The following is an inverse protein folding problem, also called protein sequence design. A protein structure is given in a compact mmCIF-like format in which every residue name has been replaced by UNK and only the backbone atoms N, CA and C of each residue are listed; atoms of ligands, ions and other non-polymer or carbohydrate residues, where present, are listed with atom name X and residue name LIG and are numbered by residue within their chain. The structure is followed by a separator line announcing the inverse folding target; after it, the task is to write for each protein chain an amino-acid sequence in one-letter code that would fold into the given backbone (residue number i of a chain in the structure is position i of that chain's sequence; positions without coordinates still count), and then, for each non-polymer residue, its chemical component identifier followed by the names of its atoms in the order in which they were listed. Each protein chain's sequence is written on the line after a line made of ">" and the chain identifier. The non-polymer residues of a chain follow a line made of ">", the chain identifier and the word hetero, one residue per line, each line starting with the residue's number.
data_IF_453881878737
#
_entry.id   IF_453881878737
#
_cell.length_a   1.000
_cell.length_b   1.000
_cell.length_c   1.000
_cell.angle_alpha   90.00
_cell.angle_beta   90.00
_cell.angle_gamma   90.00
#
_symmetry.space_group_name_H-M   'P 1'
#
loop_
_entity.id
_entity.type
_entity.pdbx_description
1 polymer ?
2 non-polymer ?
3 non-polymer ?
4 water ?
#
# COMPACT_ATOMS: atom_id res chain seq x y z
N UNK A 8 32.41 -13.51 -8.26
CA UNK A 8 32.24 -12.03 -8.43
C UNK A 8 31.59 -11.43 -7.16
N UNK A 9 30.28 -11.12 -7.22
CA UNK A 9 29.54 -10.25 -6.27
C UNK A 9 28.85 -11.08 -5.17
N UNK A 10 28.06 -10.43 -4.30
CA UNK A 10 27.42 -11.02 -3.11
C UNK A 10 26.49 -12.20 -3.47
N UNK A 11 25.81 -12.13 -4.61
CA UNK A 11 24.68 -13.04 -4.99
C UNK A 11 25.07 -13.95 -6.17
N UNK A 12 26.35 -13.98 -6.55
CA UNK A 12 26.83 -14.86 -7.62
C UNK A 12 26.66 -16.31 -7.13
N UNK A 13 26.06 -17.14 -7.99
CA UNK A 13 25.70 -18.58 -7.73
C UNK A 13 24.81 -18.69 -6.47
N UNK A 14 23.99 -17.65 -6.23
CA UNK A 14 22.97 -17.65 -5.13
C UNK A 14 21.63 -17.23 -5.72
N UNK A 15 20.52 -17.59 -5.09
CA UNK A 15 19.18 -17.18 -5.59
C UNK A 15 18.44 -16.43 -4.47
N UNK A 16 17.55 -15.56 -4.87
CA UNK A 16 16.77 -14.74 -3.90
C UNK A 16 15.31 -15.16 -4.06
N UNK A 17 14.63 -15.30 -2.94
CA UNK A 17 13.18 -15.51 -2.84
C UNK A 17 12.56 -14.23 -2.26
N UNK A 18 11.76 -13.55 -3.07
CA UNK A 18 10.84 -12.49 -2.58
C UNK A 18 9.47 -13.10 -2.24
N UNK A 19 9.01 -12.87 -1.01
CA UNK A 19 7.68 -13.33 -0.57
C UNK A 19 6.71 -12.17 -0.78
N UNK A 20 5.84 -12.28 -1.78
CA UNK A 20 4.75 -11.32 -2.00
C UNK A 20 5.02 -10.52 -3.26
N UNK A 21 4.02 -10.51 -4.14
CA UNK A 21 4.10 -9.88 -5.46
C UNK A 21 3.25 -8.65 -5.50
N UNK A 22 3.27 -7.85 -4.43
CA UNK A 22 2.70 -6.49 -4.46
C UNK A 22 3.62 -5.53 -5.20
N UNK A 23 3.31 -4.23 -5.24
CA UNK A 23 4.12 -3.28 -5.99
C UNK A 23 5.57 -3.25 -5.48
N UNK A 24 5.77 -3.39 -4.17
CA UNK A 24 7.12 -3.34 -3.56
C UNK A 24 7.91 -4.61 -3.90
N UNK A 25 7.33 -5.80 -3.73
CA UNK A 25 8.01 -7.06 -4.07
C UNK A 25 8.38 -7.15 -5.54
N UNK A 26 7.46 -6.76 -6.44
CA UNK A 26 7.73 -6.85 -7.89
C UNK A 26 8.83 -5.84 -8.25
N UNK A 27 8.86 -4.69 -7.59
CA UNK A 27 9.88 -3.67 -7.84
C UNK A 27 11.22 -4.25 -7.40
N UNK A 28 11.28 -4.81 -6.18
CA UNK A 28 12.49 -5.48 -5.64
C UNK A 28 12.95 -6.52 -6.67
N UNK A 29 12.05 -7.33 -7.21
CA UNK A 29 12.39 -8.39 -8.18
C UNK A 29 13.03 -7.76 -9.43
N UNK A 30 12.44 -6.70 -9.96
CA UNK A 30 12.92 -6.05 -11.18
C UNK A 30 14.34 -5.52 -10.99
N UNK A 31 14.57 -4.78 -9.91
CA UNK A 31 15.87 -4.15 -9.64
C UNK A 31 16.94 -5.23 -9.44
N UNK A 32 16.63 -6.36 -8.80
CA UNK A 32 17.63 -7.45 -8.70
C UNK A 32 17.81 -8.11 -10.07
N UNK A 33 16.71 -8.41 -10.77
CA UNK A 33 16.79 -9.25 -11.99
C UNK A 33 17.61 -8.48 -13.02
N UNK A 34 17.47 -7.16 -13.09
CA UNK A 34 18.14 -6.40 -14.17
C UNK A 34 19.64 -6.32 -13.88
N UNK A 35 20.12 -6.72 -12.69
CA UNK A 35 21.56 -6.83 -12.34
C UNK A 35 22.02 -8.29 -12.48
N UNK A 36 21.29 -9.16 -13.18
CA UNK A 36 21.72 -10.56 -13.44
C UNK A 36 21.54 -11.46 -12.22
N UNK A 37 20.68 -11.07 -11.26
CA UNK A 37 20.43 -11.87 -10.04
C UNK A 37 19.30 -12.86 -10.32
N UNK A 38 19.49 -14.10 -9.88
CA UNK A 38 18.48 -15.18 -9.84
C UNK A 38 17.48 -14.90 -8.69
N UNK A 39 16.29 -14.46 -9.05
CA UNK A 39 15.23 -14.06 -8.10
C UNK A 39 13.92 -14.69 -8.57
N UNK A 40 13.17 -15.25 -7.63
CA UNK A 40 11.76 -15.67 -7.80
C UNK A 40 10.88 -14.88 -6.83
N UNK A 41 9.66 -14.56 -7.25
CA UNK A 41 8.62 -13.96 -6.39
C UNK A 41 7.54 -15.02 -6.16
N UNK A 42 7.22 -15.29 -4.89
CA UNK A 42 6.15 -16.24 -4.48
C UNK A 42 4.95 -15.41 -4.05
N UNK A 43 3.88 -15.51 -4.84
CA UNK A 43 2.62 -14.73 -4.66
C UNK A 43 1.47 -15.71 -4.39
N UNK A 44 0.78 -15.48 -3.27
CA UNK A 44 -0.44 -16.16 -2.76
C UNK A 44 -1.52 -16.24 -3.87
N UNK A 45 -1.78 -15.14 -4.56
CA UNK A 45 -2.82 -15.02 -5.62
C UNK A 45 -2.69 -16.12 -6.68
N UNK A 46 -3.82 -16.58 -7.18
CA UNK A 46 -3.90 -17.67 -8.20
C UNK A 46 -3.48 -17.17 -9.58
N UNK A 47 -3.87 -15.97 -9.99
CA UNK A 47 -3.46 -15.51 -11.33
C UNK A 47 -3.34 -13.98 -11.34
N UNK A 48 -2.66 -13.44 -12.35
CA UNK A 48 -2.47 -11.96 -12.47
C UNK A 48 -3.72 -11.33 -13.09
N UNK A 49 -4.78 -12.14 -13.27
CA UNK A 49 -6.05 -11.65 -13.87
C UNK A 49 -7.03 -11.30 -12.74
N UNK A 50 -6.53 -11.23 -11.50
CA UNK A 50 -7.37 -10.91 -10.33
C UNK A 50 -7.33 -9.42 -10.00
N UNK A 51 -8.50 -8.76 -10.02
CA UNK A 51 -8.65 -7.36 -9.59
C UNK A 51 -8.00 -7.17 -8.21
N UNK A 52 -7.16 -6.16 -8.07
CA UNK A 52 -6.68 -5.64 -6.75
C UNK A 52 -7.70 -4.60 -6.32
N UNK A 53 -8.40 -4.86 -5.23
CA UNK A 53 -9.34 -3.89 -4.62
C UNK A 53 -8.48 -2.77 -3.99
N UNK A 54 -8.87 -1.52 -4.20
CA UNK A 54 -8.27 -0.32 -3.57
C UNK A 54 -8.37 0.91 -4.46
N UNK A 55 -8.01 2.07 -3.93
CA UNK A 55 -7.83 3.32 -4.70
C UNK A 55 -6.57 3.30 -5.57
N UNK A 56 -6.17 4.49 -6.01
CA UNK A 56 -4.95 4.73 -6.81
C UNK A 56 -3.74 4.88 -5.90
N UNK A 57 -2.54 4.78 -6.50
CA UNK A 57 -1.21 5.01 -5.88
C UNK A 57 -0.56 6.18 -6.61
N UNK A 58 0.16 7.03 -5.89
CA UNK A 58 0.94 8.15 -6.47
C UNK A 58 2.40 7.90 -6.08
N UNK A 59 3.28 7.81 -7.08
CA UNK A 59 4.75 7.76 -6.89
C UNK A 59 5.30 9.20 -6.86
N UNK A 60 6.01 9.54 -5.79
CA UNK A 60 6.67 10.86 -5.55
C UNK A 60 8.03 10.90 -6.25
N UNK A 61 8.46 12.08 -6.71
CA UNK A 61 9.88 12.33 -7.12
C UNK A 61 10.79 11.97 -5.95
N UNK A 62 11.94 11.36 -6.22
CA UNK A 62 12.97 11.11 -5.19
C UNK A 62 12.74 9.84 -4.39
N UNK A 63 11.62 9.13 -4.58
CA UNK A 63 11.32 7.85 -3.89
C UNK A 63 10.67 6.88 -4.87
N UNK A 64 9.33 6.85 -4.91
CA UNK A 64 8.61 5.94 -5.81
C UNK A 64 9.04 6.09 -7.25
N UNK A 65 9.20 7.32 -7.73
CA UNK A 65 9.59 7.58 -9.14
C UNK A 65 11.05 7.20 -9.36
N UNK A 66 11.91 7.34 -8.35
CA UNK A 66 13.34 6.97 -8.51
C UNK A 66 13.42 5.47 -8.84
N UNK A 67 12.68 4.66 -8.09
CA UNK A 67 12.60 3.20 -8.26
C UNK A 67 12.21 2.89 -9.71
N UNK A 68 11.16 3.52 -10.22
CA UNK A 68 10.68 3.30 -11.61
C UNK A 68 11.77 3.75 -12.60
N UNK A 69 12.39 4.90 -12.37
CA UNK A 69 13.50 5.42 -13.21
C UNK A 69 14.64 4.40 -13.26
N UNK A 70 15.15 3.92 -12.11
CA UNK A 70 16.28 2.96 -12.09
C UNK A 70 15.91 1.69 -12.84
N UNK A 71 14.61 1.33 -12.84
CA UNK A 71 14.08 0.11 -13.49
C UNK A 71 13.85 0.33 -14.98
N UNK A 72 13.81 1.60 -15.43
CA UNK A 72 13.52 1.96 -16.84
C UNK A 72 12.03 1.99 -17.15
N UNK A 73 11.20 2.21 -16.15
CA UNK A 73 9.74 2.10 -16.28
C UNK A 73 9.10 3.45 -15.99
N UNK A 74 9.87 4.53 -15.83
CA UNK A 74 9.32 5.82 -15.40
C UNK A 74 8.37 6.35 -16.47
N UNK A 75 8.72 6.24 -17.75
CA UNK A 75 7.85 6.74 -18.85
C UNK A 75 6.56 5.90 -18.89
N UNK A 76 6.66 4.57 -18.71
CA UNK A 76 5.49 3.65 -18.74
C UNK A 76 4.51 4.03 -17.64
N UNK A 77 5.02 4.46 -16.48
CA UNK A 77 4.20 4.93 -15.34
C UNK A 77 3.48 6.23 -15.75
N UNK A 78 4.20 7.26 -16.19
CA UNK A 78 3.64 8.55 -16.65
C UNK A 78 2.54 8.34 -17.71
N UNK A 79 2.73 7.41 -18.64
CA UNK A 79 1.73 7.11 -19.70
C UNK A 79 0.43 6.51 -19.13
N UNK A 80 0.45 5.84 -17.97
CA UNK A 80 -0.78 5.17 -17.45
C UNK A 80 -1.30 5.91 -16.23
N UNK A 81 -0.53 6.86 -15.71
CA UNK A 81 -0.91 7.65 -14.52
C UNK A 81 -1.70 8.85 -15.02
N UNK A 82 -2.39 9.52 -14.10
CA UNK A 82 -3.32 10.64 -14.39
C UNK A 82 -3.10 11.70 -13.32
N UNK A 83 -2.67 12.93 -13.67
CA UNK A 83 -2.59 14.00 -12.68
C UNK A 83 -4.03 14.29 -12.26
N UNK A 84 -4.24 14.62 -10.98
CA UNK A 84 -5.58 14.89 -10.44
C UNK A 84 -5.52 16.00 -9.38
N UNK A 85 -6.41 16.97 -9.51
CA UNK A 85 -6.58 18.04 -8.52
C UNK A 85 -7.31 17.51 -7.30
N UNK A 86 -7.42 18.35 -6.27
CA UNK A 86 -8.17 18.07 -5.02
C UNK A 86 -9.17 19.19 -4.81
N UNK A 87 -10.42 18.81 -4.50
CA UNK A 87 -11.51 19.67 -3.96
C UNK A 87 -11.73 19.32 -2.49
N UNK A 88 -11.72 20.33 -1.62
CA UNK A 88 -12.23 20.17 -0.24
C UNK A 88 -13.70 20.63 -0.28
N UNK A 89 -14.60 19.85 0.34
CA UNK A 89 -16.05 20.16 0.45
C UNK A 89 -16.53 20.00 1.88
N UNK A 90 -17.60 20.71 2.24
CA UNK A 90 -18.26 20.52 3.55
C UNK A 90 -19.36 19.45 3.41
N UNK A 91 -19.95 19.05 4.53
CA UNK A 91 -21.05 18.04 4.59
C UNK A 91 -22.30 18.52 3.84
N UNK A 92 -22.37 19.79 3.40
CA UNK A 92 -23.54 20.38 2.70
C UNK A 92 -23.30 20.40 1.18
N UNK A 93 -22.11 19.99 0.72
CA UNK A 93 -21.79 19.92 -0.73
C UNK A 93 -21.23 21.23 -1.24
N UNK A 94 -20.86 22.14 -0.34
CA UNK A 94 -20.16 23.40 -0.70
C UNK A 94 -18.69 23.07 -0.96
N UNK A 95 -18.19 23.39 -2.16
CA UNK A 95 -16.74 23.35 -2.49
C UNK A 95 -16.08 24.50 -1.72
N UNK A 96 -15.23 24.20 -0.74
CA UNK A 96 -14.53 25.24 0.08
C UNK A 96 -13.16 25.60 -0.53
N UNK A 97 -12.65 24.84 -1.51
CA UNK A 97 -11.25 24.97 -2.01
C UNK A 97 -11.01 24.02 -3.20
N UNK A 98 -10.31 24.46 -4.25
CA UNK A 98 -10.11 23.68 -5.50
C UNK A 98 -8.67 23.82 -6.02
N UNK A 99 -7.76 22.92 -5.62
CA UNK A 99 -6.35 22.91 -6.06
C UNK A 99 -6.26 22.07 -7.35
N UNK A 100 -6.29 22.70 -8.53
CA UNK A 100 -6.20 22.03 -9.85
C UNK A 100 -4.73 21.76 -10.20
N UNK A 101 -4.52 20.83 -11.15
CA UNK A 101 -3.15 20.38 -11.56
C UNK A 101 -2.49 21.36 -12.53
N UNK A 102 -1.61 22.22 -12.01
CA UNK A 102 -0.78 23.15 -12.82
C UNK A 102 0.14 22.30 -13.70
N UNK A 103 0.25 22.58 -15.02
CA UNK A 103 1.00 21.72 -15.93
C UNK A 103 2.47 21.51 -15.51
N UNK A 104 3.04 22.45 -14.74
CA UNK A 104 4.45 22.37 -14.26
C UNK A 104 4.60 21.28 -13.19
N UNK A 105 3.50 20.80 -12.62
CA UNK A 105 3.49 19.87 -11.46
C UNK A 105 2.83 18.55 -11.88
N UNK A 106 2.59 18.36 -13.17
CA UNK A 106 1.76 17.24 -13.66
C UNK A 106 2.52 15.92 -13.49
N UNK A 107 3.82 15.99 -13.22
CA UNK A 107 4.71 14.81 -13.02
C UNK A 107 5.00 14.62 -11.52
N UNK A 108 4.45 15.45 -10.64
CA UNK A 108 4.82 15.47 -9.20
C UNK A 108 4.37 14.15 -8.55
N UNK A 109 3.13 13.75 -8.79
CA UNK A 109 2.58 12.50 -8.19
C UNK A 109 1.27 12.17 -8.89
N UNK A 110 1.32 11.83 -10.18
CA UNK A 110 0.12 11.38 -10.88
C UNK A 110 -0.33 9.99 -10.41
N UNK A 111 -1.65 9.80 -10.33
CA UNK A 111 -2.32 8.63 -9.76
C UNK A 111 -2.32 7.49 -10.78
N UNK A 112 -1.99 6.27 -10.34
CA UNK A 112 -2.07 5.07 -11.21
C UNK A 112 -2.97 4.02 -10.51
N UNK A 113 -3.74 3.30 -11.31
CA UNK A 113 -4.57 2.15 -10.88
C UNK A 113 -3.62 1.00 -10.46
N UNK A 114 -3.95 0.30 -9.36
CA UNK A 114 -3.06 -0.73 -8.75
C UNK A 114 -2.81 -1.85 -9.76
N UNK A 115 -3.82 -2.21 -10.57
CA UNK A 115 -3.70 -3.29 -11.59
C UNK A 115 -2.78 -2.83 -12.72
N UNK A 116 -2.79 -1.54 -13.05
CA UNK A 116 -1.91 -0.96 -14.11
C UNK A 116 -0.46 -1.01 -13.60
N UNK A 117 -0.19 -0.51 -12.40
CA UNK A 117 1.16 -0.60 -11.77
C UNK A 117 1.64 -2.06 -11.74
N UNK A 118 0.82 -3.00 -11.25
CA UNK A 118 1.19 -4.44 -11.22
C UNK A 118 1.55 -4.92 -12.62
N UNK A 119 0.72 -4.60 -13.63
CA UNK A 119 0.92 -5.03 -15.03
C UNK A 119 2.22 -4.43 -15.58
N UNK A 120 2.52 -3.18 -15.26
CA UNK A 120 3.81 -2.55 -15.69
C UNK A 120 4.96 -3.41 -15.14
N UNK A 121 4.91 -3.74 -13.86
CA UNK A 121 6.02 -4.44 -13.18
C UNK A 121 6.10 -5.89 -13.67
N UNK A 122 4.98 -6.61 -13.80
CA UNK A 122 4.95 -7.99 -14.36
C UNK A 122 5.51 -8.04 -15.78
N UNK A 123 5.15 -7.12 -16.67
CA UNK A 123 5.58 -7.17 -18.10
C UNK A 123 7.10 -6.96 -18.15
N UNK A 124 7.69 -6.25 -17.18
CA UNK A 124 9.13 -5.92 -17.13
C UNK A 124 9.97 -7.10 -16.62
N UNK A 125 9.38 -8.14 -16.02
CA UNK A 125 10.14 -9.26 -15.43
C UNK A 125 10.27 -10.36 -16.50
N UNK A 126 11.30 -11.21 -16.42
CA UNK A 126 11.44 -12.40 -17.29
C UNK A 126 10.26 -13.34 -17.00
N UNK A 127 9.80 -14.05 -18.01
CA UNK A 127 8.77 -15.11 -17.90
C UNK A 127 9.11 -16.04 -16.72
N UNK A 128 8.10 -16.41 -15.92
CA UNK A 128 8.19 -17.35 -14.77
C UNK A 128 9.01 -16.74 -13.61
N UNK A 129 9.14 -15.42 -13.52
CA UNK A 129 9.83 -14.77 -12.36
C UNK A 129 8.89 -14.92 -11.16
N UNK A 130 7.61 -14.60 -11.36
CA UNK A 130 6.54 -14.73 -10.34
C UNK A 130 5.92 -16.12 -10.37
N UNK A 131 5.98 -16.88 -9.28
CA UNK A 131 5.30 -18.19 -9.11
C UNK A 131 3.97 -17.93 -8.40
N UNK A 132 2.86 -18.12 -9.11
CA UNK A 132 1.47 -17.87 -8.68
C UNK A 132 1.03 -19.00 -7.72
N UNK A 133 0.06 -18.74 -6.84
CA UNK A 133 -0.55 -19.78 -5.97
C UNK A 133 0.52 -20.37 -5.04
N UNK A 134 1.35 -19.49 -4.47
CA UNK A 134 2.40 -19.86 -3.50
C UNK A 134 2.20 -19.01 -2.26
N UNK A 135 1.43 -19.52 -1.30
CA UNK A 135 1.25 -18.92 0.04
C UNK A 135 2.35 -19.45 0.98
N UNK A 136 3.36 -18.64 1.29
CA UNK A 136 4.43 -19.05 2.22
C UNK A 136 3.78 -19.18 3.60
N UNK A 137 4.02 -20.30 4.28
CA UNK A 137 3.48 -20.54 5.65
C UNK A 137 4.61 -20.66 6.64
N UNK A 138 5.80 -21.06 6.19
CA UNK A 138 6.85 -21.13 7.23
C UNK A 138 8.24 -21.04 6.64
N UNK A 139 9.26 -20.73 7.24
CA UNK A 139 10.69 -20.63 6.82
C UNK A 139 11.49 -21.55 7.73
N UNK A 140 12.52 -22.19 7.20
CA UNK A 140 13.47 -22.93 8.04
C UNK A 140 14.87 -22.71 7.48
N UNK A 141 15.79 -22.20 8.32
CA UNK A 141 17.18 -21.98 7.90
C UNK A 141 17.96 -23.28 7.95
N UNK A 142 18.66 -23.61 6.86
CA UNK A 142 19.64 -24.70 6.81
C UNK A 142 21.03 -24.17 7.06
N UNK A 143 22.02 -24.89 6.55
CA UNK A 143 23.45 -24.58 6.70
C UNK A 143 23.71 -23.29 5.93
N UNK A 144 23.26 -23.24 4.68
CA UNK A 144 23.54 -22.13 3.72
C UNK A 144 22.24 -21.55 3.13
N UNK A 145 21.16 -22.34 3.10
CA UNK A 145 19.92 -22.02 2.39
C UNK A 145 18.74 -22.13 3.35
N UNK A 146 17.80 -21.24 3.13
CA UNK A 146 16.44 -21.29 3.71
C UNK A 146 15.67 -22.36 2.98
N UNK A 147 14.78 -23.06 3.68
CA UNK A 147 13.75 -23.90 3.03
C UNK A 147 12.44 -23.17 3.24
N UNK A 148 11.71 -22.93 2.13
CA UNK A 148 10.40 -22.24 2.13
C UNK A 148 9.29 -23.29 2.01
N UNK A 149 8.33 -23.25 2.93
CA UNK A 149 7.17 -24.14 2.90
C UNK A 149 5.94 -23.37 2.44
N UNK A 150 5.27 -23.88 1.43
CA UNK A 150 4.07 -23.24 0.87
C UNK A 150 2.87 -24.15 1.13
N UNK A 151 1.68 -23.56 1.10
CA UNK A 151 0.39 -24.23 1.32
C UNK A 151 0.15 -25.21 0.18
N UNK A 152 0.26 -26.53 0.46
CA UNK A 152 -0.17 -27.62 -0.45
C UNK A 152 0.66 -27.62 -1.74
N UNK A 153 1.87 -27.08 -1.69
CA UNK A 153 2.78 -26.97 -2.87
C UNK A 153 4.18 -27.35 -2.42
N UNK A 154 5.03 -27.82 -3.35
CA UNK A 154 6.36 -28.30 -2.98
C UNK A 154 7.26 -27.13 -2.51
N UNK A 155 8.20 -27.46 -1.63
CA UNK A 155 9.14 -26.54 -0.97
C UNK A 155 10.15 -26.00 -1.98
N UNK A 156 10.72 -24.84 -1.67
CA UNK A 156 11.77 -24.18 -2.50
C UNK A 156 12.91 -23.77 -1.56
N UNK A 157 14.11 -23.55 -2.09
CA UNK A 157 15.23 -23.05 -1.27
C UNK A 157 15.76 -21.72 -1.82
N UNK A 158 16.41 -20.94 -0.96
CA UNK A 158 17.00 -19.64 -1.32
C UNK A 158 18.09 -19.28 -0.32
N UNK A 159 19.14 -18.64 -0.81
CA UNK A 159 20.25 -18.04 -0.03
C UNK A 159 19.81 -16.76 0.68
N UNK A 160 18.83 -16.04 0.12
CA UNK A 160 18.32 -14.79 0.71
C UNK A 160 16.81 -14.80 0.58
N UNK A 161 16.13 -14.42 1.67
CA UNK A 161 14.66 -14.25 1.71
C UNK A 161 14.36 -12.78 2.02
N UNK A 162 13.54 -12.15 1.16
CA UNK A 162 13.02 -10.78 1.37
C UNK A 162 11.51 -10.89 1.59
N UNK A 163 11.09 -10.58 2.80
CA UNK A 163 9.64 -10.60 3.17
C UNK A 163 9.02 -9.33 2.59
N UNK A 164 8.10 -9.47 1.64
CA UNK A 164 7.39 -8.33 1.01
C UNK A 164 5.87 -8.63 0.89
N UNK A 165 5.30 -9.33 1.87
CA UNK A 165 3.96 -9.91 1.74
C UNK A 165 2.96 -9.12 2.60
N UNK A 166 3.22 -7.84 2.87
CA UNK A 166 2.21 -6.88 3.34
C UNK A 166 2.16 -6.72 4.85
N UNK A 167 1.28 -5.84 5.32
CA UNK A 167 1.17 -5.42 6.74
C UNK A 167 0.74 -6.54 7.69
N UNK A 168 0.02 -7.55 7.21
CA UNK A 168 -0.51 -8.70 8.03
C UNK A 168 0.43 -9.92 7.96
N UNK A 169 1.68 -9.77 7.51
CA UNK A 169 2.59 -10.93 7.28
C UNK A 169 2.66 -11.76 8.56
N UNK A 170 2.57 -13.09 8.47
CA UNK A 170 2.75 -14.00 9.65
C UNK A 170 4.16 -14.61 9.66
N UNK A 171 5.09 -14.18 8.77
CA UNK A 171 6.42 -14.81 8.61
C UNK A 171 7.52 -13.82 8.93
N UNK A 172 7.37 -13.07 10.02
CA UNK A 172 8.28 -11.97 10.37
C UNK A 172 9.27 -12.42 11.45
N UNK A 173 9.00 -13.55 12.12
CA UNK A 173 9.60 -13.81 13.47
C UNK A 173 11.12 -13.95 13.40
N UNK A 174 11.71 -14.43 12.30
CA UNK A 174 13.19 -14.46 12.15
C UNK A 174 13.73 -13.04 12.09
N UNK A 175 12.92 -12.02 11.79
CA UNK A 175 13.41 -10.61 11.77
C UNK A 175 13.07 -9.85 13.08
N UNK A 176 11.87 -10.00 13.65
CA UNK A 176 11.39 -9.17 14.80
C UNK A 176 10.22 -9.87 15.50
N UNK A 177 10.08 -9.67 16.79
CA UNK A 177 8.90 -10.12 17.57
C UNK A 177 7.86 -8.99 17.64
N UNK A 178 8.12 -7.83 17.01
CA UNK A 178 7.13 -6.70 16.93
C UNK A 178 5.79 -7.21 16.40
N UNK A 179 4.69 -6.84 17.05
CA UNK A 179 3.31 -7.25 16.66
C UNK A 179 2.62 -6.07 15.97
N UNK A 180 1.75 -6.35 14.99
CA UNK A 180 0.83 -5.35 14.38
C UNK A 180 -0.15 -4.85 15.46
N UNK A 181 -0.48 -3.55 15.43
CA UNK A 181 -1.41 -2.90 16.40
C UNK A 181 -2.58 -2.24 15.65
N UNK A 182 -3.77 -2.24 16.25
CA UNK A 182 -4.89 -1.31 15.90
C UNK A 182 -4.54 0.07 16.43
N UNK A 183 -4.77 1.14 15.64
CA UNK A 183 -4.55 2.55 16.03
C UNK A 183 -5.83 3.16 16.64
N UNK A 184 -7.00 2.56 16.43
CA UNK A 184 -8.28 3.10 16.94
C UNK A 184 -9.11 3.84 15.89
N UNK A 185 -8.69 3.87 14.61
CA UNK A 185 -9.53 4.31 13.47
C UNK A 185 -9.99 3.11 12.62
N UNK A 186 -11.03 3.32 11.83
CA UNK A 186 -11.70 2.27 11.01
C UNK A 186 -12.03 2.92 9.67
N UNK A 187 -11.91 2.15 8.60
CA UNK A 187 -12.04 2.64 7.21
C UNK A 187 -13.01 1.72 6.52
N UNK A 188 -13.97 2.29 5.80
CA UNK A 188 -14.92 1.54 4.93
C UNK A 188 -14.68 2.01 3.50
N UNK A 189 -14.27 1.11 2.61
CA UNK A 189 -13.94 1.45 1.21
C UNK A 189 -14.97 0.78 0.30
N UNK A 190 -15.22 1.35 -0.88
CA UNK A 190 -16.17 0.81 -1.86
C UNK A 190 -15.89 1.45 -3.21
N UNK A 191 -16.37 0.79 -4.27
CA UNK A 191 -16.29 1.25 -5.67
C UNK A 191 -17.71 1.45 -6.19
N UNK A 192 -17.90 2.44 -7.05
CA UNK A 192 -19.15 2.61 -7.83
C UNK A 192 -18.76 2.65 -9.31
N UNK A 193 -19.20 1.66 -10.06
CA UNK A 193 -19.09 1.64 -11.54
C UNK A 193 -20.02 2.70 -12.13
N UNK A 194 -19.66 3.26 -13.29
CA UNK A 194 -20.43 4.28 -14.05
C UNK A 194 -21.01 5.30 -13.07
N UNK A 195 -20.14 6.05 -12.35
CA UNK A 195 -20.59 7.04 -11.38
C UNK A 195 -21.35 8.21 -12.01
N UNK A 196 -21.00 8.62 -13.24
CA UNK A 196 -21.73 9.65 -14.04
C UNK A 196 -23.22 9.29 -14.07
N UNK A 197 -23.56 8.01 -14.16
CA UNK A 197 -24.96 7.49 -14.18
C UNK A 197 -25.41 7.18 -12.74
N UNK A 198 -24.59 6.45 -11.95
CA UNK A 198 -25.07 5.75 -10.73
C UNK A 198 -24.98 6.66 -9.49
N UNK A 199 -24.13 7.71 -9.49
CA UNK A 199 -24.07 8.72 -8.40
C UNK A 199 -23.81 10.11 -9.01
N UNK A 200 -24.69 10.55 -9.93
CA UNK A 200 -24.41 11.70 -10.78
C UNK A 200 -24.11 12.99 -9.99
N UNK A 201 -24.87 13.24 -8.92
CA UNK A 201 -24.69 14.40 -8.01
C UNK A 201 -23.26 14.48 -7.51
N UNK A 202 -22.81 13.42 -6.82
CA UNK A 202 -21.47 13.35 -6.19
C UNK A 202 -20.39 13.46 -7.27
N UNK A 203 -20.58 12.79 -8.41
CA UNK A 203 -19.67 12.85 -9.59
C UNK A 203 -19.47 14.30 -10.07
N UNK A 204 -20.54 15.09 -10.17
CA UNK A 204 -20.48 16.52 -10.61
C UNK A 204 -19.81 17.35 -9.50
N UNK A 205 -20.06 17.01 -8.24
CA UNK A 205 -19.36 17.66 -7.11
C UNK A 205 -17.84 17.47 -7.23
N UNK A 206 -17.39 16.24 -7.49
CA UNK A 206 -15.94 15.91 -7.66
C UNK A 206 -15.38 16.75 -8.82
N UNK A 207 -16.11 16.78 -9.95
CA UNK A 207 -15.80 17.60 -11.16
C UNK A 207 -14.39 17.26 -11.66
N UNK A 208 -14.11 15.96 -11.82
CA UNK A 208 -12.82 15.40 -12.25
C UNK A 208 -11.71 15.51 -11.22
N UNK A 209 -11.97 16.06 -10.01
CA UNK A 209 -10.98 16.18 -8.92
C UNK A 209 -11.26 15.12 -7.85
N UNK A 210 -10.22 14.74 -7.11
CA UNK A 210 -10.38 13.99 -5.85
C UNK A 210 -11.21 14.88 -4.93
N UNK A 211 -11.90 14.29 -3.95
CA UNK A 211 -12.71 15.06 -3.00
C UNK A 211 -12.46 14.52 -1.59
N UNK A 212 -12.40 15.45 -0.63
CA UNK A 212 -12.26 15.14 0.80
C UNK A 212 -13.24 16.03 1.55
N UNK A 213 -13.87 15.48 2.57
CA UNK A 213 -14.86 16.18 3.41
C UNK A 213 -14.79 15.59 4.81
N UNK A 214 -14.99 16.43 5.82
CA UNK A 214 -14.92 16.09 7.25
C UNK A 214 -16.04 16.81 7.98
N UNK A 215 -16.79 16.10 8.80
CA UNK A 215 -17.81 16.70 9.66
C UNK A 215 -18.07 15.74 10.83
N UNK A 216 -17.82 16.20 12.05
CA UNK A 216 -18.13 15.54 13.35
C UNK A 216 -17.48 14.16 13.45
N UNK A 217 -16.23 14.03 13.01
CA UNK A 217 -15.40 12.82 13.23
C UNK A 217 -15.63 11.76 12.17
N UNK A 218 -16.38 12.09 11.12
CA UNK A 218 -16.53 11.24 9.90
C UNK A 218 -15.79 11.95 8.77
N UNK A 219 -14.87 11.24 8.12
CA UNK A 219 -14.14 11.74 6.93
C UNK A 219 -14.57 10.93 5.72
N UNK A 220 -14.70 11.59 4.59
CA UNK A 220 -15.05 10.97 3.31
C UNK A 220 -13.98 11.40 2.33
N UNK A 221 -13.41 10.42 1.63
CA UNK A 221 -12.45 10.59 0.52
C UNK A 221 -13.02 9.91 -0.72
N UNK A 222 -12.82 10.52 -1.87
CA UNK A 222 -13.23 9.95 -3.17
C UNK A 222 -12.25 10.34 -4.26
N UNK A 223 -12.08 9.43 -5.21
CA UNK A 223 -11.44 9.58 -6.54
C UNK A 223 -12.51 9.22 -7.56
N UNK A 224 -12.96 10.15 -8.45
CA UNK A 224 -14.05 9.86 -9.37
C UNK A 224 -13.64 9.02 -10.58
N UNK A 225 -12.32 8.82 -10.77
CA UNK A 225 -11.77 8.18 -11.99
C UNK A 225 -10.60 7.24 -11.67
N UNK A 226 -10.88 6.14 -11.01
CA UNK A 226 -10.01 4.95 -10.96
C UNK A 226 -10.43 4.02 -12.10
N UNK A 227 -9.87 4.21 -13.30
CA UNK A 227 -10.17 3.43 -14.54
C UNK A 227 -11.70 3.27 -14.71
N UNK A 228 -12.43 4.40 -14.74
CA UNK A 228 -13.89 4.43 -15.03
C UNK A 228 -14.76 4.30 -13.80
N UNK A 229 -14.23 3.77 -12.68
CA UNK A 229 -14.94 3.55 -11.40
C UNK A 229 -14.65 4.72 -10.45
N UNK A 230 -15.60 5.04 -9.59
CA UNK A 230 -15.39 6.00 -8.49
C UNK A 230 -15.06 5.17 -7.25
N UNK A 231 -13.99 5.54 -6.56
CA UNK A 231 -13.54 4.83 -5.33
C UNK A 231 -13.67 5.80 -4.17
N UNK A 232 -14.41 5.44 -3.13
CA UNK A 232 -14.54 6.27 -1.92
C UNK A 232 -14.24 5.47 -0.66
N UNK A 233 -13.86 6.23 0.35
CA UNK A 233 -13.58 5.71 1.70
C UNK A 233 -14.15 6.64 2.74
N UNK A 234 -14.69 6.03 3.77
CA UNK A 234 -15.24 6.72 4.96
C UNK A 234 -14.42 6.23 6.15
N UNK A 235 -13.83 7.15 6.88
CA UNK A 235 -12.98 6.84 8.06
C UNK A 235 -13.54 7.56 9.29
N UNK A 236 -13.46 6.91 10.45
CA UNK A 236 -13.93 7.43 11.76
C UNK A 236 -13.22 6.69 12.89
N UNK A 237 -13.20 7.30 14.08
CA UNK A 237 -12.75 6.63 15.32
C UNK A 237 -13.59 5.37 15.48
N UNK A 238 -12.96 4.21 15.69
CA UNK A 238 -13.68 2.93 15.88
C UNK A 238 -14.69 3.14 17.00
N UNK A 239 -16.00 2.92 16.74
CA UNK A 239 -17.01 3.01 17.80
C UNK A 239 -16.65 2.09 18.98
N UNK A 240 -16.71 2.61 20.20
CA UNK A 240 -16.39 1.81 21.42
C UNK A 240 -17.30 0.57 21.44
N UNK A 241 -18.49 0.71 20.85
CA UNK A 241 -19.48 -0.41 20.71
C UNK A 241 -18.81 -1.66 20.10
N UNK A 242 -17.84 -1.47 19.19
CA UNK A 242 -17.20 -2.55 18.40
C UNK A 242 -15.88 -3.01 19.03
N UNK A 243 -15.83 -3.08 20.38
CA UNK A 243 -14.61 -3.51 21.09
C UNK A 243 -14.62 -5.04 21.22
N UNK A 244 -13.62 -5.70 20.64
CA UNK A 244 -13.52 -7.20 20.69
C UNK A 244 -14.84 -7.80 20.22
N UNK A 246 -17.04 -5.61 15.96
CA UNK A 246 -17.78 -4.92 14.87
C UNK A 246 -19.25 -5.38 14.89
N UNK A 247 -20.16 -4.47 15.24
CA UNK A 247 -21.61 -4.75 15.31
C UNK A 247 -22.26 -4.54 13.94
N UNK A 248 -21.40 -4.33 12.92
CA UNK A 248 -21.79 -4.19 11.49
C UNK A 248 -21.23 -5.41 10.74
N UNK A 249 -22.06 -6.14 10.00
CA UNK A 249 -21.62 -7.31 9.18
C UNK A 249 -21.35 -6.80 7.76
N UNK A 250 -20.09 -6.85 7.30
CA UNK A 250 -19.66 -6.25 6.02
C UNK A 250 -20.03 -7.15 4.84
N UNK A 251 -20.54 -8.35 5.10
CA UNK A 251 -21.11 -9.23 4.03
C UNK A 251 -22.57 -8.85 3.76
N UNK A 252 -23.18 -8.07 4.67
CA UNK A 252 -24.60 -7.63 4.61
C UNK A 252 -24.60 -6.13 4.28
N UNK A 253 -24.81 -5.77 3.02
CA UNK A 253 -24.76 -4.37 2.55
C UNK A 253 -25.84 -3.57 3.29
N UNK A 254 -26.98 -4.20 3.59
CA UNK A 254 -28.17 -3.52 4.18
C UNK A 254 -27.81 -3.00 5.57
N UNK A 255 -27.01 -3.78 6.29
CA UNK A 255 -26.48 -3.49 7.64
C UNK A 255 -25.49 -2.31 7.57
N UNK A 256 -24.62 -2.28 6.58
CA UNK A 256 -23.60 -1.19 6.42
C UNK A 256 -24.35 0.08 6.02
N UNK A 257 -25.23 -0.01 5.03
CA UNK A 257 -26.07 1.13 4.58
C UNK A 257 -26.74 1.75 5.82
N UNK A 258 -27.29 0.92 6.68
CA UNK A 258 -28.12 1.40 7.82
C UNK A 258 -27.20 2.13 8.80
N UNK A 259 -26.01 1.58 9.08
CA UNK A 259 -24.99 2.19 9.95
C UNK A 259 -24.51 3.54 9.36
N UNK A 260 -24.14 3.56 8.09
CA UNK A 260 -23.56 4.77 7.44
C UNK A 260 -24.62 5.89 7.32
N UNK A 261 -25.87 5.56 7.01
CA UNK A 261 -26.94 6.58 6.83
C UNK A 261 -27.25 7.24 8.16
N UNK A 262 -27.06 6.53 9.29
CA UNK A 262 -27.20 7.14 10.64
C UNK A 262 -26.04 8.11 10.88
N UNK A 263 -24.82 7.69 10.58
CA UNK A 263 -23.58 8.48 10.79
C UNK A 263 -23.59 9.70 9.87
N UNK A 264 -24.05 9.56 8.62
CA UNK A 264 -24.06 10.65 7.62
C UNK A 264 -25.41 11.41 7.58
N UNK A 265 -26.28 11.23 8.59
CA UNK A 265 -27.65 11.79 8.69
C UNK A 265 -27.71 13.27 8.27
N UNK A 266 -26.76 14.11 8.69
CA UNK A 266 -26.84 15.57 8.42
C UNK A 266 -25.99 15.95 7.21
N UNK A 267 -25.58 14.98 6.38
CA UNK A 267 -24.85 15.25 5.11
C UNK A 267 -25.84 15.42 3.97
N UNK A 268 -25.46 16.24 3.00
CA UNK A 268 -26.18 16.42 1.72
C UNK A 268 -26.53 15.05 1.09
N UNK A 269 -27.59 15.01 0.29
CA UNK A 269 -28.15 13.75 -0.27
C UNK A 269 -27.22 13.21 -1.35
N UNK A 270 -26.38 14.04 -1.96
CA UNK A 270 -25.38 13.59 -2.97
C UNK A 270 -24.39 12.58 -2.32
N UNK A 271 -24.03 12.77 -1.06
CA UNK A 271 -23.16 11.84 -0.30
C UNK A 271 -23.97 10.60 0.09
N UNK A 272 -25.19 10.78 0.57
CA UNK A 272 -26.07 9.65 0.99
C UNK A 272 -26.37 8.78 -0.23
N UNK A 273 -26.49 9.35 -1.44
CA UNK A 273 -26.69 8.59 -2.70
C UNK A 273 -25.54 7.59 -2.85
N UNK A 274 -24.30 8.03 -2.61
CA UNK A 274 -23.09 7.18 -2.62
C UNK A 274 -23.34 5.92 -1.79
N UNK A 275 -23.68 6.12 -0.53
CA UNK A 275 -23.95 5.03 0.44
C UNK A 275 -25.07 4.13 -0.09
N UNK A 276 -26.15 4.70 -0.62
CA UNK A 276 -27.37 3.92 -0.97
C UNK A 276 -27.11 3.00 -2.17
N UNK A 277 -26.27 3.38 -3.13
CA UNK A 277 -26.17 2.65 -4.44
C UNK A 277 -24.91 1.75 -4.48
N UNK A 278 -24.12 1.70 -3.41
CA UNK A 278 -22.90 0.87 -3.33
C UNK A 278 -23.34 -0.59 -3.20
N UNK A 279 -22.89 -1.47 -4.10
CA UNK A 279 -23.26 -2.90 -4.11
C UNK A 279 -22.57 -3.67 -2.97
N UNK A 280 -21.32 -3.35 -2.60
CA UNK A 280 -20.64 -4.01 -1.46
C UNK A 280 -19.62 -3.09 -0.81
N UNK A 281 -19.43 -3.28 0.48
CA UNK A 281 -18.48 -2.49 1.29
C UNK A 281 -17.33 -3.42 1.75
N UNK A 282 -16.17 -2.82 2.04
CA UNK A 282 -15.02 -3.49 2.68
C UNK A 282 -14.67 -2.61 3.87
N UNK A 283 -14.72 -3.21 5.08
CA UNK A 283 -14.27 -2.58 6.33
C UNK A 283 -12.91 -3.11 6.73
N UNK A 284 -12.04 -2.24 7.26
CA UNK A 284 -10.74 -2.65 7.86
C UNK A 284 -10.32 -1.64 8.92
N UNK A 285 -9.99 -2.15 10.10
CA UNK A 285 -9.37 -1.37 11.18
C UNK A 285 -8.02 -0.89 10.65
N UNK A 286 -7.69 0.37 10.91
CA UNK A 286 -6.36 0.95 10.69
C UNK A 286 -5.36 0.23 11.60
N UNK A 287 -4.23 -0.16 11.03
CA UNK A 287 -3.17 -0.92 11.74
C UNK A 287 -1.84 -0.24 11.49
N UNK A 288 -0.91 -0.42 12.40
CA UNK A 288 0.49 0.06 12.26
C UNK A 288 1.39 -1.09 12.71
N UNK A 289 2.52 -1.25 12.03
CA UNK A 289 3.65 -2.13 12.44
C UNK A 289 4.75 -1.21 12.94
N UNK A 290 4.78 -0.88 14.25
CA UNK A 290 5.54 0.28 14.71
C UNK A 290 7.03 -0.04 14.66
N UNK A 291 7.80 0.89 14.08
CA UNK A 291 9.28 0.87 14.13
C UNK A 291 9.71 1.47 15.47
N UNK A 292 10.40 0.67 16.30
CA UNK A 292 10.79 1.02 17.68
C UNK A 292 12.24 0.68 17.94
N UNK A 293 12.46 -0.25 18.86
CA UNK A 293 13.85 -0.73 19.05
C UNK A 293 14.24 -1.41 17.74
N UNK A 294 15.52 -1.68 17.54
CA UNK A 294 15.92 -2.36 16.29
C UNK A 294 15.38 -3.80 16.20
N UNK A 295 15.54 -4.37 15.03
CA UNK A 295 15.13 -5.77 14.78
C UNK A 295 16.19 -6.75 15.32
N UNK A 296 15.90 -8.04 15.29
CA UNK A 296 16.83 -9.09 15.77
C UNK A 296 18.19 -8.88 15.08
N UNK A 297 19.26 -8.80 15.88
CA UNK A 297 20.64 -8.51 15.39
C UNK A 297 21.32 -9.71 14.71
N UNK A 298 21.16 -10.96 15.17
CA UNK A 298 22.08 -12.05 14.70
C UNK A 298 21.30 -13.22 14.11
N UNK A 299 20.83 -13.11 12.88
CA UNK A 299 19.82 -14.02 12.27
C UNK A 299 20.53 -15.26 11.70
N UNK A 300 19.86 -16.43 11.69
CA UNK A 300 20.50 -17.68 11.27
C UNK A 300 21.05 -17.64 9.84
N UNK A 301 20.31 -16.97 8.94
CA UNK A 301 20.70 -16.74 7.52
C UNK A 301 20.18 -15.38 7.10
N UNK A 302 20.66 -14.83 5.98
CA UNK A 302 20.22 -13.51 5.51
C UNK A 302 18.72 -13.43 5.19
N UNK A 303 18.03 -12.48 5.83
CA UNK A 303 16.56 -12.27 5.64
C UNK A 303 16.27 -10.84 6.05
N UNK A 304 15.34 -10.18 5.34
CA UNK A 304 14.87 -8.82 5.70
C UNK A 304 13.43 -8.64 5.18
N UNK A 305 12.88 -7.45 5.45
CA UNK A 305 11.47 -7.09 5.16
C UNK A 305 11.45 -5.71 4.51
N UNK A 306 10.60 -5.56 3.51
CA UNK A 306 10.43 -4.31 2.75
C UNK A 306 8.92 -4.03 2.65
N UNK A 307 8.53 -2.79 2.39
CA UNK A 307 7.11 -2.41 2.15
C UNK A 307 6.29 -2.46 3.42
N UNK A 308 5.00 -2.79 3.31
CA UNK A 308 4.11 -2.83 4.49
C UNK A 308 4.55 -3.91 5.49
N UNK A 309 5.27 -4.95 5.09
CA UNK A 309 5.73 -5.98 6.07
C UNK A 309 6.74 -5.36 7.04
N UNK A 310 7.44 -4.31 6.62
CA UNK A 310 8.46 -3.62 7.44
C UNK A 310 7.84 -2.48 8.26
N UNK A 311 6.92 -1.68 7.69
CA UNK A 311 6.52 -0.38 8.30
C UNK A 311 5.08 0.00 7.99
N UNK A 312 4.16 -0.97 7.92
CA UNK A 312 2.71 -0.71 7.73
C UNK A 312 2.33 0.50 8.58
N UNK A 313 1.71 1.53 7.99
CA UNK A 313 1.27 2.69 8.78
C UNK A 313 -0.08 3.19 8.28
N UNK A 314 -0.81 3.99 9.12
CA UNK A 314 -2.11 4.54 8.74
C UNK A 314 -2.01 5.22 7.40
N UNK A 315 -3.01 5.05 6.50
CA UNK A 315 -2.93 5.64 5.18
C UNK A 315 -3.55 7.05 5.14
N UNK A 316 -3.02 7.99 5.92
CA UNK A 316 -3.58 9.36 6.07
C UNK A 316 -2.56 10.43 5.69
N UNK A 317 -1.34 10.08 5.30
CA UNK A 317 -0.29 11.05 4.93
C UNK A 317 0.15 10.83 3.48
N UNK A 318 -0.68 10.20 2.66
CA UNK A 318 -0.25 10.01 1.27
C UNK A 318 1.03 9.21 1.21
N UNK A 319 1.47 8.69 2.33
CA UNK A 319 2.66 7.83 2.20
C UNK A 319 2.22 6.37 2.36
N UNK A 320 3.12 5.46 2.00
CA UNK A 320 2.84 4.03 2.06
C UNK A 320 3.66 3.32 1.02
N UNK A 321 3.23 3.37 -0.24
CA UNK A 321 3.99 2.65 -1.30
C UNK A 321 5.34 3.33 -1.49
N UNK A 322 5.41 4.66 -1.36
CA UNK A 322 6.66 5.42 -1.67
C UNK A 322 7.83 4.96 -0.78
N UNK A 323 7.59 4.68 0.49
CA UNK A 323 8.65 4.26 1.44
C UNK A 323 9.00 2.79 1.16
N UNK A 324 8.03 2.01 0.70
CA UNK A 324 8.23 0.65 0.20
C UNK A 324 9.15 0.61 -1.00
N UNK A 325 8.95 1.49 -1.98
CA UNK A 325 9.75 1.48 -3.23
C UNK A 325 11.12 2.06 -2.91
N UNK A 326 11.21 2.94 -1.92
CA UNK A 326 12.51 3.40 -1.40
C UNK A 326 13.26 2.22 -0.74
N UNK A 327 12.59 1.38 0.02
CA UNK A 327 13.18 0.12 0.57
C UNK A 327 13.79 -0.68 -0.59
N UNK A 328 13.05 -0.89 -1.67
CA UNK A 328 13.50 -1.79 -2.76
C UNK A 328 14.73 -1.18 -3.42
N UNK A 329 14.70 0.12 -3.68
CA UNK A 329 15.82 0.85 -4.32
C UNK A 329 17.11 0.74 -3.47
N UNK A 330 17.02 0.92 -2.16
CA UNK A 330 18.21 0.92 -1.26
C UNK A 330 18.75 -0.51 -1.09
N UNK A 331 17.90 -1.49 -0.79
CA UNK A 331 18.34 -2.89 -0.61
C UNK A 331 18.94 -3.40 -1.91
N UNK A 332 18.29 -3.18 -3.04
CA UNK A 332 18.81 -3.72 -4.31
C UNK A 332 20.19 -3.11 -4.62
N UNK A 333 20.37 -1.79 -4.39
CA UNK A 333 21.66 -1.12 -4.64
C UNK A 333 22.73 -1.68 -3.68
N UNK A 334 22.40 -1.89 -2.41
CA UNK A 334 23.35 -2.45 -1.41
C UNK A 334 23.75 -3.87 -1.83
N UNK A 335 22.82 -4.66 -2.37
CA UNK A 335 23.11 -6.08 -2.68
C UNK A 335 23.96 -6.16 -3.94
N UNK A 336 23.97 -5.12 -4.79
CA UNK A 336 24.57 -5.20 -6.15
C UNK A 336 25.71 -4.17 -6.38
N UNK A 337 26.02 -3.25 -5.47
CA UNK A 337 26.95 -2.12 -5.79
C UNK A 337 28.41 -2.55 -5.60
N UNK A 338 28.69 -3.70 -4.99
CA UNK A 338 30.05 -4.23 -4.76
C UNK A 338 30.75 -3.71 -3.50
N UNK A 339 30.09 -2.89 -2.66
CA UNK A 339 30.74 -2.14 -1.56
C UNK A 339 30.69 -2.92 -0.25
N UNK A 340 29.79 -3.89 -0.15
CA UNK A 340 29.60 -4.63 1.12
C UNK A 340 30.34 -5.96 1.08
N UNK A 341 30.79 -6.40 2.24
CA UNK A 341 31.58 -7.65 2.35
C UNK A 341 30.67 -8.85 2.56
N UNK A 342 29.41 -8.63 2.90
CA UNK A 342 28.51 -9.78 3.11
C UNK A 342 27.06 -9.36 2.90
N UNK A 343 26.19 -10.35 2.68
CA UNK A 343 24.75 -10.07 2.47
C UNK A 343 24.24 -9.41 3.74
N UNK A 344 24.67 -9.88 4.91
CA UNK A 344 24.26 -9.35 6.25
C UNK A 344 24.56 -7.85 6.35
N UNK A 345 25.71 -7.40 5.87
CA UNK A 345 26.15 -5.98 5.99
C UNK A 345 25.32 -5.12 5.04
N UNK A 346 25.03 -5.60 3.82
CA UNK A 346 24.12 -4.92 2.86
C UNK A 346 22.75 -4.72 3.51
N UNK A 347 22.20 -5.75 4.15
CA UNK A 347 20.86 -5.74 4.81
C UNK A 347 20.86 -4.73 5.96
N UNK A 348 21.87 -4.81 6.82
CA UNK A 348 22.01 -3.95 8.03
C UNK A 348 21.96 -2.48 7.57
N UNK A 349 22.66 -2.15 6.50
CA UNK A 349 22.74 -0.78 5.95
C UNK A 349 21.35 -0.31 5.47
N UNK A 350 20.66 -1.16 4.71
CA UNK A 350 19.25 -0.94 4.33
C UNK A 350 18.42 -0.69 5.59
N UNK A 351 18.43 -1.61 6.55
CA UNK A 351 17.50 -1.50 7.69
C UNK A 351 17.78 -0.20 8.48
N UNK A 352 19.06 0.13 8.70
CA UNK A 352 19.46 1.37 9.43
C UNK A 352 18.88 2.61 8.72
N UNK A 353 18.95 2.72 7.40
CA UNK A 353 18.35 3.88 6.70
C UNK A 353 16.82 3.85 6.80
N UNK A 354 16.23 2.66 6.66
CA UNK A 354 14.76 2.50 6.61
C UNK A 354 14.17 2.88 7.96
N UNK A 355 14.88 2.59 9.05
CA UNK A 355 14.48 2.96 10.43
C UNK A 355 14.34 4.50 10.55
N UNK A 356 15.12 5.29 9.81
CA UNK A 356 15.09 6.76 9.87
C UNK A 356 13.89 7.28 9.06
N UNK A 357 13.85 7.12 7.74
CA UNK A 357 12.72 7.64 6.91
C UNK A 357 11.44 6.93 7.34
N UNK A 358 11.51 5.70 7.82
CA UNK A 358 10.33 4.92 8.21
C UNK A 358 9.75 5.41 9.51
N UNK A 359 10.59 5.74 10.50
CA UNK A 359 10.14 6.40 11.76
C UNK A 359 9.51 7.76 11.44
N UNK A 360 10.07 8.54 10.51
CA UNK A 360 9.56 9.87 10.10
C UNK A 360 8.16 9.69 9.49
N UNK A 361 8.03 8.79 8.51
CA UNK A 361 6.76 8.53 7.82
C UNK A 361 5.72 8.09 8.83
N UNK A 362 6.06 7.19 9.73
CA UNK A 362 5.11 6.68 10.74
C UNK A 362 4.70 7.81 11.69
N UNK A 363 5.64 8.67 12.07
CA UNK A 363 5.32 9.78 13.00
C UNK A 363 4.33 10.72 12.31
N UNK A 364 4.56 11.03 11.04
CA UNK A 364 3.70 11.95 10.28
C UNK A 364 2.30 11.35 10.09
N UNK A 365 2.22 10.05 9.83
CA UNK A 365 0.94 9.30 9.68
C UNK A 365 0.11 9.40 10.96
N UNK A 366 0.74 9.09 12.09
CA UNK A 366 0.11 9.01 13.43
C UNK A 366 -0.35 10.42 13.83
N UNK A 367 0.46 11.44 13.57
CA UNK A 367 0.15 12.86 13.88
C UNK A 367 -1.09 13.29 13.07
N UNK A 368 -1.07 13.14 11.73
CA UNK A 368 -2.23 13.42 10.83
C UNK A 368 -3.46 12.68 11.37
N UNK A 369 -3.32 11.41 11.73
CA UNK A 369 -4.45 10.57 12.21
C UNK A 369 -5.03 11.20 13.48
N UNK A 370 -4.22 11.47 14.51
CA UNK A 370 -4.66 12.13 15.78
C UNK A 370 -5.46 13.39 15.42
N UNK A 371 -4.87 14.30 14.65
CA UNK A 371 -5.42 15.63 14.30
C UNK A 371 -6.71 15.50 13.49
N UNK A 372 -6.73 14.67 12.44
CA UNK A 372 -7.85 14.59 11.47
C UNK A 372 -9.14 14.08 12.14
N UNK A 373 -9.07 13.42 13.30
CA UNK A 373 -10.22 12.76 13.98
C UNK A 373 -10.54 13.44 15.32
N UNK A 374 -9.99 14.63 15.60
CA UNK A 374 -10.61 15.60 16.54
C UNK A 374 -12.07 15.72 16.12
N UNK A 375 -13.06 15.73 17.06
CA UNK A 375 -14.47 15.80 16.68
C UNK A 375 -14.87 17.10 15.94
N UNK A 376 -13.91 18.00 15.72
CA UNK A 376 -14.06 19.42 15.33
C UNK A 376 -13.02 19.80 14.25
N UNK A 377 -12.51 18.83 13.49
CA UNK A 377 -11.53 19.05 12.38
C UNK A 377 -12.30 19.32 11.10
N UNK A 378 -11.67 20.13 10.28
CA UNK A 378 -12.02 20.41 8.87
C UNK A 378 -10.66 20.54 8.17
N UNK A 379 -10.60 20.32 6.86
CA UNK A 379 -9.31 20.33 6.10
C UNK A 379 -8.65 21.72 6.08
N UNK A 380 -9.46 22.77 6.26
CA UNK A 380 -9.07 24.20 6.40
C UNK A 380 -7.73 24.29 7.13
N UNK A 381 -6.66 24.41 6.34
CA UNK A 381 -5.23 24.55 6.74
C UNK A 381 -4.95 23.93 8.11
X LIG B 1 0.83 -5.29 -0.52
X LIG B 1 0.30 -4.36 -1.57
X LIG B 1 0.02 -5.59 0.68
X LIG B 1 1.30 -6.64 -1.24
X LIG B 1 1.53 -7.84 -0.49
X LIG B 1 1.38 -8.99 -1.45
X LIG B 1 1.78 -10.20 -0.77
X LIG B 1 -0.02 -9.23 -2.02
X LIG B 1 0.10 -9.43 -3.43
X LIG B 1 -0.48 -10.51 -1.28
X LIG B 1 -1.32 -11.27 -2.11
X LIG B 1 0.85 -11.23 -1.09
X LIG B 1 0.91 -12.21 0.03
X LIG B 1 0.39 -12.03 1.31
X LIG B 1 0.68 -13.03 2.12
X LIG B 1 1.43 -13.90 1.34
X LIG B 1 2.03 -15.13 1.63
X LIG B 1 1.99 -15.70 2.84
X LIG B 1 2.74 -15.71 0.65
X LIG B 1 2.82 -15.10 -0.55
X LIG B 1 2.25 -13.97 -0.95
X LIG B 1 1.59 -13.39 0.06
X LIG B 1 -0.43 4.10 -0.30
X LIG B 1 -0.20 5.16 -1.10
X LIG B 1 0.96 5.45 -1.43
X LIG B 1 -1.22 5.92 -1.61
X LIG B 1 -2.54 5.67 -1.28
X LIG B 1 -3.42 6.38 -1.74
X LIG B 1 -2.81 4.59 -0.40
X LIG B 1 -4.06 4.33 -0.05
X LIG B 1 -4.27 3.30 0.82
X LIG B 1 -5.59 3.03 1.25
X LIG B 1 -5.88 2.03 2.16
X LIG B 1 -7.30 1.77 2.60
X LIG B 1 -4.82 1.23 2.66
X LIG B 1 -5.11 0.11 3.63
X LIG B 1 -3.53 1.44 2.21
X LIG B 1 -3.23 2.49 1.32
X LIG B 1 -1.93 2.78 0.90
X LIG B 1 -1.67 3.83 0.05
X LIG B 1 -0.78 1.95 1.33
X LIG B 1 -0.36 1.02 0.19
X LIG B 1 -1.50 0.34 -0.33
X LIG B 1 0.70 0.02 0.65
X LIG B 1 1.82 0.71 1.21
X LIG B 1 1.25 -0.88 -0.45
X LIG B 1 0.21 -1.71 -0.98
X LIG B 1 2.35 -1.76 0.12
X LIG B 1 2.87 -2.61 -0.89
X LIG B 1 3.48 -4.01 -0.47
X LIG B 1 3.85 -4.62 -1.79
X LIG B 1 4.44 -3.82 0.66
X LIG B 1 2.21 -4.77 0.12
X LIG C 1 3.94 16.37 0.75
X LIG C 1 3.49 16.84 2.13
X LIG C 1 4.37 16.20 3.21
X LIG C 1 3.54 18.35 2.22
X LIG C 1 2.08 16.42 2.36
X LIG C 1 1.83 14.99 2.42
X LIG C 1 0.41 14.64 2.79
X LIG C 1 -0.02 14.89 3.91
X LIG C 1 -0.31 14.10 1.80
X LIG C 1 -1.60 13.54 1.93
X LIG C 1 -2.50 14.07 2.84
X LIG C 1 -3.76 13.50 2.97
X LIG C 1 -4.72 14.08 3.93
X LIG C 1 -5.48 15.17 3.30
X LIG C 1 -4.05 14.55 5.16
X LIG C 1 -4.12 12.42 2.19
X LIG C 1 -5.47 11.80 2.32
X LIG C 1 -5.45 10.29 2.13
X LIG C 1 -6.88 9.72 2.13
X LIG C 1 -6.86 8.26 1.74
X LIG C 1 -8.23 7.60 1.92
X LIG C 1 -8.02 6.45 2.87
X LIG C 1 -8.55 5.12 2.52
X LIG C 1 -8.30 6.79 4.29
X LIG C 1 -9.02 7.28 0.65
X LIG C 1 -10.06 6.49 0.78
X LIG C 1 -8.71 7.88 -0.55
X LIG C 1 -9.65 7.85 -1.69
X LIG C 1 -9.47 8.59 -2.64
X LIG C 1 -10.81 6.97 -1.72
X LIG C 1 -7.47 8.54 -0.67
X LIG C 1 -7.22 9.43 -1.48
X LIG C 1 -6.36 8.11 0.32
X LIG C 1 -6.08 6.75 0.09
X LIG C 1 -5.10 8.91 0.08
X LIG C 1 -4.39 8.50 -0.96
X LIG C 1 -4.73 9.95 0.85
X LIG C 1 -3.59 10.75 0.46
X LIG C 1 -2.89 10.45 -0.55
X LIG C 1 -3.22 11.88 1.28
X LIG C 1 -1.95 12.46 1.15
X LIG C 1 -1.07 11.97 0.30
#
# INVERSE_FOLDING_TARGET
>A
MSNKEKQMNLLSDKNVAIIGGGPVGLTMAKLLQQNGIDVSVYERDNDREARIFGGTLDLHKGSGQEAMKKAGLLQTYYDLALPMGVNIADEKGNILSTKNVKPENRFDNPEINRNDLRAILLNSLENDTVIWDRKLVMLEPGKKKWTLTFENKPSETADLVIIANGGMSKVRKFVTDTEVEETGTFNIQADIHHPEVNCPGFFQLCNGNRLMAAHQGNLLFANPNNNGALHFGISFKTPDEWKNQTQVDFQNRNSVVDFLLKEFSDWDERYKELIRVTSSFVGLATRIFPLGKSWKSKRPLPITMIGDAAHLMPPFAGQGVNSGLMDALILSDNLTNGKFNSIEEAIENYEQQMFIYGKEAQEESTQNEIEMFKPDFTFQQLLNV
>B hetero
1 FDA PA O1A O2A O5B C5B C4B O4B C3B O3B C2B O2B C1B N9A C8A N7A C5A C6A N6A N1A C2A N3A C4A N1 C2 O2 N3 C4 O4 C4X N5 C5X C6 C7 C7M C8 C8M C9 C9A N10 C10 C1' C2' O2' C3' O3' C4' O4' C5' O5' P O1P O2P O3P
>C hetero
1 T1C C94 C93 C95 C96 N92 C92 C91 O91 N9 C9 C8 C7 N7 C71 C72 C61 C6 C51 C5 C41 C4 N4 C43 C42 C3 O3 C2 C21 O21 N21 C1 O1 C1C O1C C12 O12 C1B C11 O11 C1A C10 O10
#
